data_IF_695678840513
#
_entry.id   IF_695678840513
#
_cell.length_a   1.000
_cell.length_b   1.000
_cell.length_c   1.000
_cell.angle_alpha   90.00
_cell.angle_beta   90.00
_cell.angle_gamma   90.00
#
_symmetry.space_group_name_H-M   'P 1'
#
loop_
_entity.id
_entity.type
_entity.pdbx_description
1 polymer ?
#
# COMPACT_ATOMS: atom_id res chain seq x y z
N UNK A 1 1.22 2.81 -6.92
CA UNK A 1 0.52 1.98 -7.91
C UNK A 1 -0.48 1.38 -7.82
N UNK A 2 -0.31 0.15 -7.50
CA UNK A 2 -1.29 -1.13 -7.27
C UNK A 2 -2.63 -0.71 -7.16
N UNK A 3 -2.59 -0.22 -5.19
CA UNK A 3 -3.61 0.90 -4.58
C UNK A 3 -4.44 1.67 -5.31
N UNK A 4 -4.13 2.71 -6.15
CA UNK A 4 -4.68 3.40 -7.32
C UNK A 4 -5.60 2.64 -8.33
N UNK A 5 -4.62 1.63 -8.84
CA UNK A 5 -4.88 1.14 -9.82
C UNK A 5 -6.18 0.53 -9.18
N UNK A 6 -6.44 -0.36 -8.50
CA UNK A 6 -7.48 -0.95 -7.75
C UNK A 6 -8.54 0.13 -7.57
N UNK A 7 -8.66 0.95 -6.81
CA UNK A 7 -9.68 2.04 -6.17
C UNK A 7 -10.26 2.70 -7.60
N UNK A 8 -9.65 3.28 -8.59
CA UNK A 8 -9.98 3.43 -9.79
C UNK A 8 -10.27 2.46 -10.71
N UNK A 9 -10.62 1.36 -10.60
CA UNK A 9 -10.62 0.26 -11.11
C UNK A 9 -10.35 0.52 -13.10
N UNK A 10 -9.21 0.57 -12.93
CA UNK A 10 -8.03 1.30 -14.12
C UNK A 10 -6.72 0.18 -14.27
N UNK A 11 -6.49 -0.04 -15.53
CA UNK A 11 -4.56 -1.13 -15.84
C UNK A 11 -4.18 -0.06 -15.03
N UNK A 12 -3.11 -0.70 -14.23
CA UNK A 12 -1.79 0.21 -13.88
C UNK A 12 -0.95 1.07 -14.72
N UNK A 13 -1.00 0.41 -16.38
CA UNK A 13 -0.33 1.09 -17.18
C UNK A 13 -1.23 2.27 -17.49
N UNK A 14 -2.45 2.67 -17.36
CA UNK A 14 -2.91 3.90 -17.71
C UNK A 14 -2.85 5.09 -16.79
N UNK A 15 -2.01 4.43 -15.22
CA UNK A 15 -1.40 5.55 -14.67
C UNK A 15 0.26 5.81 -15.16
N UNK A 16 0.94 4.39 -15.09
CA UNK A 16 2.32 4.44 -15.15
C UNK A 16 2.45 5.65 -16.88
N UNK A 17 1.48 5.35 -17.55
CA UNK A 17 1.90 6.11 -19.24
C UNK A 17 2.16 7.42 -18.93
N UNK A 18 2.61 7.92 -17.51
CA UNK A 18 2.83 9.35 -17.40
C UNK A 18 3.89 9.53 -16.64
N UNK A 19 4.22 8.18 -16.47
CA UNK A 19 6.28 8.35 -15.64
C UNK A 19 7.42 7.65 -16.56
N UNK A 20 7.91 8.52 -17.11
CA UNK A 20 9.47 7.64 -17.48
C UNK A 20 10.38 6.44 -16.97
N UNK A 21 9.15 5.88 -15.90
CA UNK A 21 10.07 5.04 -15.01
C UNK A 21 8.92 4.85 -13.75
N UNK A 22 9.12 3.70 -13.02
CA UNK A 22 8.19 3.17 -11.93
C UNK A 22 8.61 1.84 -11.11
N UNK A 23 8.60 1.94 -9.97
CA UNK A 23 8.82 0.85 -9.13
C UNK A 23 7.76 0.85 -8.36
N UNK A 24 7.54 -0.62 -7.88
CA UNK A 24 6.64 -0.99 -7.44
C UNK A 24 7.31 -2.36 -6.46
N UNK A 25 6.82 -2.12 -5.28
CA UNK A 25 7.19 -3.25 -4.30
C UNK A 25 6.00 -4.48 -4.27
N UNK A 26 6.46 -5.60 -4.10
CA UNK A 26 6.05 -6.40 -3.67
C UNK A 26 5.76 -6.55 -2.20
N UNK A 27 6.63 -6.44 -1.50
CA UNK A 27 6.46 -7.03 0.14
C UNK A 27 5.56 -6.00 0.79
N UNK A 28 4.80 -5.26 0.23
CA UNK A 28 3.62 -4.37 1.24
C UNK A 28 2.35 -5.06 0.81
N UNK A 29 0.99 -4.50 0.69
CA UNK A 29 -0.20 -5.04 0.05
C UNK A 29 -0.26 -6.15 -1.02
N UNK A 30 0.70 -6.48 -1.65
CA UNK A 30 0.83 -7.57 -2.64
C UNK A 30 1.64 -8.96 -2.02
N UNK A 31 1.50 -9.04 -0.17
CA UNK A 31 2.23 -9.83 0.36
C UNK A 31 3.16 -10.78 -0.09
N UNK A 32 4.11 -10.54 -0.78
CA UNK A 32 5.37 -10.93 -1.13
C UNK A 32 6.63 -11.07 -0.09
N UNK A 33 7.37 -12.05 0.49
CA UNK A 33 8.27 -11.70 1.62
C UNK A 33 8.66 -11.03 1.11
N UNK A 34 9.30 -10.58 0.43
CA UNK A 34 10.56 -9.63 -0.20
C UNK A 34 10.58 -9.28 -1.69
N UNK A 35 11.22 -8.16 -2.40
CA UNK A 35 11.28 -7.79 -3.24
C UNK A 35 10.62 -6.55 -3.94
N UNK A 36 11.35 -5.75 -5.39
CA UNK A 36 10.33 -4.28 -5.91
C UNK A 36 11.11 -5.30 -7.33
N UNK A 37 10.14 -4.34 -8.29
CA UNK A 37 10.76 -4.22 -9.60
C UNK A 37 11.04 -2.75 -10.13
N UNK A 38 12.04 -2.58 -11.39
CA UNK A 38 11.82 -1.30 -11.53
C UNK A 38 11.88 -1.69 -13.15
N UNK A 39 10.83 -0.40 -13.75
CA UNK A 39 10.78 -0.54 -14.83
C UNK A 39 10.39 0.79 -15.44
N UNK A 40 10.69 0.54 -17.10
CA UNK A 40 11.12 2.04 -17.72
C UNK A 40 11.12 1.48 -18.92
N UNK A 41 12.13 2.51 -19.77
CA UNK A 41 12.88 2.39 -21.05
C UNK A 41 14.02 1.67 -21.16
N UNK A 42 14.22 0.81 -22.06
CA UNK A 42 15.24 -0.21 -22.35
C UNK A 42 16.81 0.27 -21.80
N UNK A 43 17.04 1.46 -21.97
CA UNK A 43 18.60 2.02 -21.31
C UNK A 43 18.33 2.36 -19.89
N UNK A 44 17.68 2.32 -19.57
CA UNK A 44 17.13 2.96 -17.96
C UNK A 44 17.49 1.23 -17.11
N UNK A 45 16.76 0.74 -18.29
CA UNK A 45 16.56 -1.33 -17.39
C UNK A 45 18.07 -1.36 -17.35
N UNK A 46 18.79 -1.34 -18.51
CA UNK A 46 20.18 -1.92 -18.49
C UNK A 46 21.08 -0.92 -17.58
N UNK A 47 20.76 0.42 -17.75
CA UNK A 47 22.00 0.65 -16.21
C UNK A 47 21.59 0.07 -14.90
N UNK A 48 20.28 -0.01 -14.94
CA UNK A 48 19.85 -0.48 -14.04
C UNK A 48 20.52 -1.35 -12.95
N UNK A 49 20.63 -2.35 -14.21
CA UNK A 49 20.77 -3.53 -14.18
C UNK A 49 22.59 -3.68 -13.55
N UNK A 50 23.35 -2.81 -14.08
CA UNK A 50 24.49 -2.51 -13.62
C UNK A 50 24.72 -2.25 -12.78
N UNK A 51 23.69 -1.62 -12.04
CA UNK A 51 23.95 -0.48 -10.55
C UNK A 51 23.37 -1.34 -9.78
N UNK A 52 22.46 -1.92 -9.73
CA UNK A 52 21.90 -3.35 -9.28
C UNK A 52 23.16 -4.11 -8.49
N UNK A 53 23.77 -4.93 -9.77
CA UNK A 53 25.07 -5.54 -9.64
C UNK A 53 26.03 -4.42 -8.28
N UNK A 54 26.41 -3.65 -8.98
CA UNK A 54 27.26 -2.78 -7.82
C UNK A 54 26.79 -2.61 -6.59
N UNK A 55 25.63 -2.30 -5.78
CA UNK A 55 24.64 -1.98 -5.06
C UNK A 55 24.29 -3.43 -4.17
N UNK A 56 24.98 -4.64 -4.91
CA UNK A 56 25.19 -6.06 -4.21
C UNK A 56 23.26 -6.78 -4.35
N UNK A 57 22.72 -6.26 -5.03
CA UNK A 57 21.51 -6.28 -5.26
C UNK A 57 21.03 -7.68 -6.43
N UNK A 58 22.25 -8.45 -6.97
CA UNK A 58 22.39 -9.35 -7.51
C UNK A 58 22.03 -11.04 -7.33
N UNK A 59 20.79 -11.24 -6.55
CA UNK A 59 20.93 -12.36 -6.25
C UNK A 59 21.06 -13.59 -7.02
N UNK A 60 20.90 -14.95 -6.46
CA UNK A 60 20.81 -16.13 -7.32
C UNK A 60 20.10 -16.36 -7.61
N UNK A 61 19.01 -17.80 -6.52
CA UNK A 61 18.04 -18.00 -6.74
C UNK A 61 17.08 -17.07 -6.24
N UNK A 62 17.01 -15.76 -6.92
CA UNK A 62 15.93 -14.56 -6.55
C UNK A 62 14.45 -15.80 -7.52
N UNK A 63 14.36 -16.61 -8.08
CA UNK A 63 13.17 -17.40 -8.24
C UNK A 63 12.22 -17.57 -7.42
N UNK A 64 11.99 -17.83 -6.21
CA UNK A 64 11.37 -18.16 -4.95
C UNK A 64 10.72 -17.14 -4.47
N UNK A 65 11.80 -15.68 -4.76
CA UNK A 65 11.26 -14.38 -4.12
C UNK A 65 10.07 -14.02 -5.39
N UNK A 66 10.35 -14.45 -6.66
CA UNK A 66 9.67 -13.83 -7.53
C UNK A 66 8.66 -14.65 -7.87
N UNK A 67 8.63 -15.67 -7.78
CA UNK A 67 7.32 -16.78 -7.73
C UNK A 67 6.26 -16.01 -6.51
N UNK A 68 6.62 -15.72 -5.52
CA UNK A 68 5.70 -15.11 -4.51
C UNK A 68 5.22 -13.69 -4.93
N UNK A 69 6.12 -13.00 -5.66
CA UNK A 69 5.85 -11.44 -6.27
C UNK A 69 4.62 -11.79 -7.21
N UNK A 70 4.70 -12.91 -7.92
CA UNK A 70 3.54 -13.26 -8.94
C UNK A 70 2.57 -13.75 -8.63
N UNK A 71 2.67 -14.59 -7.42
CA UNK A 71 0.74 -14.85 -7.08
C UNK A 71 0.53 -13.84 -6.48
N UNK A 72 1.28 -12.84 -5.65
CA UNK A 72 0.84 -11.38 -5.21
C UNK A 72 -0.08 -10.68 -5.93
N UNK A 73 0.81 -10.39 -7.11
CA UNK A 73 0.31 -9.75 -8.43
C UNK A 73 -0.95 -10.18 -9.00
N UNK A 74 -1.63 -11.89 -8.95
CA UNK A 74 -2.54 -12.35 -9.26
C UNK A 74 -4.18 -12.16 -8.37
N UNK A 75 -3.31 -11.90 -7.34
CA UNK A 75 -4.81 -12.13 -5.90
C UNK A 75 -4.82 -10.30 -5.86
N UNK A 76 -3.91 -9.72 -6.58
CA UNK A 76 -4.16 -8.34 -5.90
C UNK A 76 -5.07 -7.30 -5.63
N UNK A 77 -5.92 -7.61 -7.38
CA UNK A 77 -7.26 -6.45 -7.02
C UNK A 77 -7.94 -7.03 -5.45
N UNK A 78 -8.52 -8.53 -5.41
CA UNK A 78 -9.34 -9.27 -4.60
C UNK A 78 -8.44 -8.53 -3.07
N UNK A 79 -7.52 -9.00 -2.49
CA UNK A 79 -6.62 -8.83 -1.95
C UNK A 79 -6.41 -6.79 -1.30
N UNK A 80 -6.46 -6.33 -2.51
CA UNK A 80 -6.45 -4.66 -1.71
C UNK A 80 -7.44 -4.36 -1.76
N UNK A 81 -8.49 -4.49 -2.45
CA UNK A 81 -9.82 -4.07 -2.65
C UNK A 81 -10.68 -4.16 -0.92
N UNK A 82 -9.88 -5.67 -0.23
CA UNK A 82 -10.33 -6.03 1.22
C UNK A 82 -9.38 -4.80 1.97
N UNK A 83 -8.61 -5.04 1.39
CA UNK A 83 -7.35 -3.58 2.76
C UNK A 83 -8.15 -2.46 2.65
N UNK A 84 -8.83 -1.78 1.56
CA UNK A 84 -9.56 -0.61 1.15
C UNK A 84 -10.48 -0.52 1.66
N UNK A 85 -11.42 -1.88 2.01
CA UNK A 85 -12.95 -1.71 2.68
C UNK A 85 -12.37 -1.85 4.29
N UNK A 86 -11.05 -2.49 4.63
CA UNK A 86 -10.58 -2.57 5.87
C UNK A 86 -10.34 -1.19 6.54
N UNK A 87 -9.93 -0.02 5.63
CA UNK A 87 -9.42 0.70 6.35
C UNK A 87 -10.45 1.95 6.40
N UNK A 88 -11.55 1.09 5.33
CA UNK A 88 -12.72 2.43 5.48
C UNK A 88 -13.46 2.29 6.85
N UNK A 89 -13.67 1.05 7.00
CA UNK A 89 -14.15 0.48 8.09
C UNK A 89 -14.09 0.75 9.29
N UNK A 90 -12.20 0.85 9.90
CA UNK A 90 -11.74 1.10 10.45
C UNK A 90 -11.95 3.22 10.78
N UNK A 91 -11.99 3.88 10.12
CA UNK A 91 -11.94 4.99 9.96
C UNK A 91 -13.65 5.33 10.31
N UNK A 92 -14.47 4.60 9.31
CA UNK A 92 -16.42 5.03 9.92
C UNK A 92 -16.09 4.32 11.59
N UNK A 93 -15.68 3.22 11.66
CA UNK A 93 -16.47 2.61 12.48
C UNK A 93 -17.63 1.70 12.05
N UNK A 94 -17.53 0.64 12.46
CA UNK A 94 -18.94 -0.25 12.32
C UNK A 94 -18.77 -1.46 13.34
N UNK A 95 -20.07 -1.34 14.07
CA UNK A 95 -19.80 -2.09 15.58
C UNK A 95 -19.53 -3.15 15.42
N UNK A 96 -18.31 -4.27 15.70
CA UNK A 96 -18.14 -5.70 15.87
C UNK A 96 -19.24 -6.29 15.97
N UNK A 97 -19.24 -7.79 15.96
CA UNK A 97 -20.02 -8.63 16.61
C UNK A 97 -20.26 -8.94 18.25
N UNK A 98 -19.01 -7.79 18.93
CA UNK A 98 -18.69 -7.76 20.51
C UNK A 98 -19.22 -6.70 21.11
N UNK A 99 -19.69 -5.70 19.99
CA UNK A 99 -19.73 -4.23 20.95
C UNK A 99 -18.87 -3.45 21.09
N UNK A 100 -17.53 -3.85 20.35
CA UNK A 100 -16.25 -2.80 21.25
C UNK A 100 -16.56 -1.11 20.53
N UNK A 101 -15.73 0.09 20.54
CA UNK A 101 -16.33 1.25 20.33
C UNK A 101 -15.58 1.39 18.97
N UNK A 102 -16.27 1.59 17.39
CA UNK A 102 -15.91 1.15 16.70
C UNK A 102 -15.48 2.26 15.59
N UNK A 103 -14.01 1.76 15.32
CA UNK A 103 -13.16 3.22 14.73
C UNK A 103 -12.68 4.66 14.69
N UNK A 104 -12.13 5.20 13.85
CA UNK A 104 -11.64 6.51 14.76
C UNK A 104 -12.69 7.91 14.53
N UNK A 105 -13.74 7.34 13.88
CA UNK A 105 -14.82 8.50 13.71
C UNK A 105 -16.23 8.24 14.47
N UNK A 106 -16.23 7.24 15.25
CA UNK A 106 -17.06 6.78 16.07
C UNK A 106 -16.42 7.20 17.80
N UNK A 107 -15.49 7.06 17.70
CA UNK A 107 -14.68 7.87 19.05
C UNK A 107 -15.21 9.36 19.58
N UNK A 108 -15.41 9.99 18.26
CA UNK A 108 -15.94 11.53 18.31
C UNK A 108 -14.83 11.67 19.62
N UNK A 109 -13.69 11.38 19.47
CA UNK A 109 -12.66 12.41 19.95
C UNK A 109 -11.94 13.66 20.09
N UNK A 110 -12.00 14.37 20.84
CA UNK A 110 -11.78 16.07 21.00
C UNK A 110 -10.45 15.96 20.49
N UNK A 111 -9.51 14.97 20.41
CA UNK A 111 -8.10 14.78 19.79
C UNK A 111 -7.70 14.12 18.78
N UNK A 112 -8.43 13.44 18.37
CA UNK A 112 -8.29 12.77 17.40
C UNK A 112 -9.80 12.83 16.41
N UNK A 113 -9.05 13.31 15.32
CA UNK A 113 -10.14 13.77 13.88
C UNK A 113 -9.58 12.65 12.38
N UNK A 114 -10.64 12.67 11.68
CA UNK A 114 -10.34 11.98 10.71
C UNK A 114 -10.74 12.92 9.31
N UNK A 115 -10.72 12.77 7.76
CA UNK A 115 -11.19 12.93 6.41
C UNK A 115 -11.64 11.97 5.98
N UNK A 116 -12.93 11.28 6.09
CA UNK A 116 -13.65 10.14 5.58
C UNK A 116 -13.11 9.97 3.90
N UNK A 117 -13.55 11.40 3.49
CA UNK A 117 -13.65 11.43 2.02
C UNK A 117 -12.35 11.28 1.41
N UNK A 118 -10.80 11.44 2.17
CA UNK A 118 -9.84 11.34 1.72
C UNK A 118 -9.21 9.43 2.19
N UNK A 119 -10.50 8.88 2.65
CA UNK A 119 -9.93 7.27 2.37
C UNK A 119 -10.47 6.55 1.55
N UNK A 120 -9.67 6.44 0.59
CA UNK A 120 -10.14 5.90 -1.26
C UNK A 120 -9.45 4.86 -1.26
N UNK A 121 -8.61 4.54 0.25
CA UNK A 121 -7.41 3.23 0.13
C UNK A 121 -7.21 2.64 1.04
N UNK A 122 -6.24 1.55 0.95
CA UNK A 122 -5.70 1.35 2.85
C UNK A 122 -5.46 2.01 3.44
N UNK A 123 -5.35 3.36 3.37
CA UNK A 123 -4.75 4.44 4.23
C UNK A 123 -5.73 5.29 4.97
N UNK A 124 -5.47 5.23 6.59
CA UNK A 124 -6.42 6.27 7.34
C UNK A 124 -5.69 7.83 7.62
N UNK A 125 -5.89 8.73 7.04
CA UNK A 125 -4.69 10.01 7.87
C UNK A 125 -5.92 9.86 9.02
N UNK A 126 -5.28 10.58 10.10
CA UNK A 126 -5.31 10.98 11.45
C UNK A 126 -4.91 12.07 11.74
N UNK A 127 -5.48 13.29 12.14
CA UNK A 127 -5.25 14.44 12.86
C UNK A 127 -5.51 14.09 13.82
N UNK A 128 -4.13 14.57 14.24
CA UNK A 128 -4.14 14.69 16.17
C UNK A 128 -4.07 16.30 17.04
N UNK A 129 -4.60 16.84 17.22
CA UNK A 129 -4.50 17.93 17.74
C UNK A 129 -4.35 18.46 19.55
N UNK A 130 -3.50 19.07 19.97
CA UNK A 130 -2.54 19.54 21.11
C UNK A 130 -1.33 18.65 21.02
N UNK A 131 -0.68 18.20 22.12
CA UNK A 131 0.74 17.35 22.72
C UNK A 131 -0.20 16.47 23.90
N UNK A 132 -0.02 15.24 23.54
CA UNK A 132 -0.57 14.15 24.17
C UNK A 132 1.23 13.70 24.71
N UNK A 133 1.20 13.71 26.01
CA UNK A 133 2.38 13.54 26.54
C UNK A 133 2.12 12.54 26.69
N UNK A 134 3.06 11.04 27.21
CA UNK A 134 2.87 10.00 27.58
C UNK A 134 2.06 9.53 28.80
N UNK A 135 2.42 10.59 29.83
CA UNK A 135 1.47 10.73 30.73
C UNK A 135 0.18 11.12 30.88
N UNK A 136 -0.80 11.26 29.56
CA UNK A 136 -1.85 11.91 29.52
C UNK A 136 -2.78 11.00 29.01
N UNK A 137 -1.97 9.73 28.14
CA UNK A 137 -2.05 8.22 27.81
C UNK A 137 -2.40 7.21 28.28
#
# INVERSE_FOLDING_TARGET
LMNAAVAQGVEPAQITQHCDSVSLCFSKGLGAPAGAVLAGRRELVSEAWRVRKLLGGGLRQAGVLAAAARLGLQQAEATLRRDHHNARRFAEGTSGPLGTPGGIQELNSPVCSINLTAVETNMVMVTVTGRLSPAEL
#
